data_IF_593399064259
#
_entry.id   IF_593399064259
#
_cell.length_a   1.000
_cell.length_b   1.000
_cell.length_c   1.000
_cell.angle_alpha   90.00
_cell.angle_beta   90.00
_cell.angle_gamma   90.00
#
_symmetry.space_group_name_H-M   'P 1'
#
loop_
_entity.id
_entity.type
_entity.pdbx_description
1 polymer ?
#
# COMPACT_ATOMS: atom_id res chain seq x y z
N UNK A 1 5.09 57.59 -0.74
CA UNK A 1 3.50 56.68 -0.82
C UNK A 1 4.05 55.60 -0.30
N UNK A 2 3.69 55.52 0.95
CA UNK A 2 3.90 54.01 1.34
C UNK A 2 3.06 52.73 0.85
N UNK A 3 3.14 51.78 -0.10
CA UNK A 3 3.16 50.85 -0.01
C UNK A 3 2.26 49.76 1.35
N UNK A 4 1.42 49.66 1.21
CA UNK A 4 0.23 49.45 1.97
C UNK A 4 0.32 47.62 1.64
N UNK A 5 1.46 46.94 2.09
CA UNK A 5 1.62 45.24 2.10
C UNK A 5 0.32 45.09 2.83
N UNK A 6 -0.16 44.27 1.89
CA UNK A 6 -1.67 43.63 1.52
C UNK A 6 -1.61 42.39 2.41
N UNK A 7 -1.77 42.71 4.09
CA UNK A 7 -1.72 40.95 4.44
C UNK A 7 -2.71 40.36 4.45
N UNK A 8 -1.97 39.16 4.08
CA UNK A 8 -3.49 38.09 4.19
C UNK A 8 -4.02 38.33 5.52
N UNK A 9 -5.86 38.13 5.63
CA UNK A 9 -6.26 38.24 6.83
C UNK A 9 -6.21 36.89 7.50
N UNK A 10 -5.77 37.22 9.22
CA UNK A 10 -5.58 36.32 9.79
C UNK A 10 -6.75 34.99 10.05
N UNK A 11 -6.05 34.01 9.52
CA UNK A 11 -7.24 32.61 9.23
C UNK A 11 -7.59 32.31 10.72
N UNK A 12 -8.82 32.50 11.34
CA UNK A 12 -9.50 31.98 12.12
C UNK A 12 -9.91 30.43 12.49
N UNK A 13 -9.83 30.22 13.60
CA UNK A 13 -9.96 28.61 13.74
C UNK A 13 -11.45 28.30 13.45
N UNK A 14 -12.52 29.32 12.88
CA UNK A 14 -13.50 29.06 11.69
C UNK A 14 -13.33 28.71 11.06
N UNK A 15 -12.44 29.24 10.08
CA UNK A 15 -12.01 28.90 8.70
C UNK A 15 -11.51 27.74 8.15
N UNK A 16 -10.56 27.19 9.74
CA UNK A 16 -10.22 26.35 9.53
C UNK A 16 -11.35 24.70 9.45
N UNK A 17 -11.98 25.31 10.52
CA UNK A 17 -13.22 24.06 10.82
C UNK A 17 -14.02 24.11 9.57
N UNK A 18 -14.70 25.14 9.16
CA UNK A 18 -15.52 25.03 7.93
C UNK A 18 -14.58 24.41 6.31
N UNK A 19 -13.00 24.56 6.45
CA UNK A 19 -12.35 23.72 5.38
C UNK A 19 -12.38 22.25 5.41
N UNK A 20 -12.21 21.72 6.66
CA UNK A 20 -12.14 20.38 7.38
C UNK A 20 -13.76 19.69 7.11
N UNK A 21 -13.74 19.19 6.04
CA UNK A 21 -15.40 18.67 6.04
C UNK A 21 -15.11 17.03 6.22
N UNK A 22 -15.71 16.53 6.96
CA UNK A 22 -16.30 15.51 7.42
C UNK A 22 -15.72 14.95 8.60
N UNK A 23 -13.96 16.13 9.65
CA UNK A 23 -13.54 15.87 10.50
C UNK A 23 -12.07 15.37 9.75
N UNK A 24 -12.08 15.37 8.83
CA UNK A 24 -10.69 14.89 7.99
C UNK A 24 -10.93 12.98 8.38
N UNK A 25 -9.55 12.47 7.48
CA UNK A 25 -9.82 11.04 6.49
C UNK A 25 -9.26 10.76 8.04
N UNK A 26 -8.96 9.16 8.63
CA UNK A 26 -8.64 9.19 9.98
C UNK A 26 -7.61 7.45 9.31
N UNK A 27 -6.50 7.54 9.53
CA UNK A 27 -5.74 6.54 9.25
C UNK A 27 -5.99 5.16 10.08
N UNK A 28 -6.55 4.74 10.70
CA UNK A 28 -7.05 3.82 11.50
C UNK A 28 -8.24 3.16 10.77
N UNK A 29 -9.38 3.67 9.71
CA UNK A 29 -10.02 3.20 9.10
C UNK A 29 -9.69 2.63 7.59
N UNK A 30 -9.67 1.72 7.41
CA UNK A 30 -8.89 1.02 6.51
C UNK A 30 -9.21 -0.57 6.21
N UNK A 31 -9.22 -0.75 4.65
CA UNK A 31 -9.42 -2.30 4.83
C UNK A 31 -8.43 -2.59 3.57
N UNK A 32 -7.60 -3.71 3.90
CA UNK A 32 -7.12 -4.78 2.33
C UNK A 32 -7.82 -5.95 2.22
N UNK A 33 -7.40 -5.77 0.89
CA UNK A 33 -8.17 -7.01 -0.03
C UNK A 33 -6.72 -7.29 -0.99
N UNK A 34 -6.33 -8.61 -0.55
CA UNK A 34 -5.24 -9.59 -1.02
C UNK A 34 -5.73 -10.47 -2.04
N UNK A 35 -5.59 -10.25 -3.27
CA UNK A 35 -5.59 -11.64 -3.84
C UNK A 35 -4.53 -12.57 -3.92
N UNK A 36 -4.67 -13.56 -4.31
CA UNK A 36 -3.85 -14.97 -4.23
C UNK A 36 -4.02 -15.36 -5.78
N UNK A 37 -2.67 -15.95 -6.04
CA UNK A 37 -2.27 -16.88 -7.71
C UNK A 37 -3.32 -17.80 -7.10
N UNK A 38 -4.07 -18.37 -8.61
CA UNK A 38 -4.79 -19.43 -7.98
C UNK A 38 -4.62 -20.64 -8.06
N UNK A 39 -3.42 -20.87 -8.92
CA UNK A 39 -2.34 -22.14 -8.50
C UNK A 39 -1.83 -22.44 -7.15
N UNK A 40 -2.37 -21.66 -6.18
CA UNK A 40 -1.75 -22.17 -4.58
C UNK A 40 -3.02 -22.65 -3.83
N UNK A 41 -4.03 -22.59 -4.49
CA UNK A 41 -5.65 -23.11 -3.89
C UNK A 41 -5.61 -22.26 -2.69
N UNK A 42 -5.31 -21.04 -2.77
CA UNK A 42 -6.14 -20.49 -1.09
C UNK A 42 -7.52 -20.39 -1.25
N UNK A 43 -8.14 -21.23 0.50
CA UNK A 43 -9.30 -21.00 0.71
C UNK A 43 -10.09 -19.53 0.87
N UNK A 44 -11.06 -19.49 0.63
CA UNK A 44 -11.70 -18.35 0.55
C UNK A 44 -11.93 -17.39 2.21
N UNK A 45 -12.09 -18.46 3.40
CA UNK A 45 -12.03 -18.04 4.68
C UNK A 45 -10.42 -17.16 4.60
N UNK A 46 -9.32 -17.83 4.40
CA UNK A 46 -8.24 -17.16 4.34
C UNK A 46 -8.18 -15.47 3.73
N UNK A 47 -8.65 -15.12 2.67
CA UNK A 47 -8.39 -14.48 1.77
C UNK A 47 -9.48 -13.10 2.73
N UNK A 48 -10.80 -13.41 3.30
CA UNK A 48 -11.61 -13.11 4.70
C UNK A 48 -10.76 -12.47 5.22
N UNK A 49 -10.38 -13.83 5.99
CA UNK A 49 -8.75 -13.34 7.38
C UNK A 49 -8.10 -12.39 6.96
N UNK A 50 -7.24 -12.31 5.94
CA UNK A 50 -6.64 -11.37 5.30
C UNK A 50 -7.09 -9.80 5.38
N UNK A 51 -8.18 -9.78 4.85
CA UNK A 51 -8.79 -8.44 5.36
C UNK A 51 -8.97 -7.70 6.30
N UNK A 52 -9.23 -8.53 7.80
CA UNK A 52 -9.36 -8.28 9.03
C UNK A 52 -8.15 -8.12 9.89
N UNK A 53 -7.08 -9.10 9.45
CA UNK A 53 -5.62 -9.31 10.15
C UNK A 53 -5.17 -8.46 9.87
N UNK A 54 -4.91 -7.74 8.64
CA UNK A 54 -3.97 -6.79 8.24
C UNK A 54 -3.96 -5.92 9.69
N UNK A 55 -2.91 -5.48 10.11
CA UNK A 55 -2.99 -4.48 11.18
C UNK A 55 -2.48 -3.21 10.64
N UNK A 56 -1.69 -2.64 9.13
CA UNK A 56 -0.33 -1.91 9.00
C UNK A 56 -0.34 -2.09 7.64
N UNK A 57 -0.96 -1.18 6.55
CA UNK A 57 -0.78 -0.93 5.18
C UNK A 57 -0.17 0.70 4.76
N UNK A 58 1.05 0.67 4.74
CA UNK A 58 1.83 1.75 4.15
C UNK A 58 0.94 1.93 2.47
N UNK A 59 1.10 2.84 2.20
CA UNK A 59 0.78 3.29 1.47
C UNK A 59 2.13 3.43 0.55
N UNK A 60 2.85 2.88 -0.85
CA UNK A 60 4.18 3.18 -0.72
C UNK A 60 4.61 4.76 -1.50
N UNK A 61 5.69 5.23 -1.60
CA UNK A 61 6.04 6.72 -2.20
C UNK A 61 5.92 6.20 -3.57
N UNK A 62 5.33 7.17 -4.27
CA UNK A 62 5.66 7.32 -5.78
C UNK A 62 6.45 8.70 -6.62
N UNK A 63 7.96 7.93 -7.03
CA UNK A 63 9.36 9.37 -6.66
C UNK A 63 9.23 9.23 -8.55
N UNK A 64 9.47 10.33 -9.05
CA UNK A 64 9.90 11.38 -10.41
C UNK A 64 11.72 11.32 -10.02
N UNK A 65 12.84 10.46 -10.51
CA UNK A 65 13.81 11.15 -10.54
C UNK A 65 14.34 12.18 -11.48
N UNK A 66 15.09 13.54 -10.98
CA UNK A 66 15.31 14.53 -11.86
C UNK A 66 16.40 14.31 -12.82
N UNK A 67 16.12 14.66 -14.11
CA UNK A 67 17.35 14.49 -14.50
C UNK A 67 18.06 15.72 -15.01
N UNK A 68 19.74 15.44 -14.75
CA UNK A 68 20.50 16.87 -14.78
C UNK A 68 20.50 17.45 -15.99
N UNK A 69 20.43 18.62 -16.69
CA UNK A 69 21.50 18.25 -17.78
C UNK A 69 22.08 19.80 -17.33
N UNK A 70 23.57 19.47 -17.82
CA UNK A 70 24.34 20.83 -17.49
C UNK A 70 24.21 22.08 -18.51
N UNK A 71 23.77 23.65 -18.59
CA UNK A 71 24.50 24.23 -19.15
C UNK A 71 24.88 25.89 -18.95
N UNK A 72 26.10 25.75 -19.60
CA UNK A 72 27.07 26.88 -19.05
C UNK A 72 27.19 27.17 -17.26
N UNK A 73 27.71 26.37 -16.75
CA UNK A 73 27.52 26.04 -15.08
C UNK A 73 26.34 26.17 -14.16
N UNK A 74 25.16 26.20 -14.98
CA UNK A 74 23.85 25.77 -14.72
C UNK A 74 23.01 24.27 -14.57
N UNK A 75 22.67 24.01 -13.79
CA UNK A 75 21.90 22.41 -13.64
C UNK A 75 20.51 22.58 -13.93
N UNK A 76 19.92 22.27 -15.17
CA UNK A 76 18.53 22.17 -15.11
C UNK A 76 18.38 20.74 -15.10
N UNK A 77 16.93 20.88 -14.25
CA UNK A 77 16.22 19.68 -14.16
C UNK A 77 15.03 19.47 -14.62
N UNK A 78 15.21 18.18 -15.71
CA UNK A 78 14.11 18.02 -16.07
C UNK A 78 13.65 16.43 -15.40
N UNK A 79 11.91 16.55 -15.73
CA UNK A 79 11.16 15.15 -14.86
C UNK A 79 12.10 13.93 -15.76
N UNK A 80 12.65 12.49 -15.12
CA UNK A 80 12.87 11.58 -15.45
C UNK A 80 11.57 10.17 -15.23
N UNK A 81 11.84 9.13 -15.16
CA UNK A 81 10.84 8.59 -14.96
C UNK A 81 10.53 8.21 -13.78
N UNK A 82 9.33 7.49 -13.63
CA UNK A 82 8.62 7.22 -12.20
C UNK A 82 8.99 6.09 -12.22
N UNK A 83 9.21 5.77 -10.18
CA UNK A 83 9.62 4.67 -9.95
C UNK A 83 8.64 4.69 -8.38
N UNK A 84 8.03 3.16 -8.09
CA UNK A 84 7.29 2.89 -6.93
C UNK A 84 7.82 2.45 -5.70
N UNK A 85 8.20 2.75 -4.52
CA UNK A 85 8.59 1.51 -3.11
C UNK A 85 8.03 0.76 -3.29
N UNK A 86 8.77 -0.34 -2.32
CA UNK A 86 7.64 -1.46 -2.07
C UNK A 86 6.80 -1.43 -1.17
N UNK A 87 5.83 -2.21 -1.27
CA UNK A 87 4.77 -2.35 -0.20
C UNK A 87 4.71 -3.03 0.83
N UNK A 88 4.82 -2.17 1.99
CA UNK A 88 5.25 -3.06 2.73
C UNK A 88 3.63 -3.21 4.13
N UNK A 89 3.34 -4.76 4.17
CA UNK A 89 1.69 -4.19 5.38
C UNK A 89 2.41 -5.57 6.42
N UNK A 90 1.69 -4.97 7.41
CA UNK A 90 1.79 -5.90 8.85
C UNK A 90 0.67 -6.57 9.07
N UNK A 91 0.98 -8.05 9.15
CA UNK A 91 -0.28 -8.78 9.16
C UNK A 91 -0.21 -9.44 11.31
N UNK A 92 -1.07 -9.53 11.90
CA UNK A 92 -1.83 -10.36 13.09
C UNK A 92 -1.28 -11.58 12.63
N UNK A 93 -0.41 -12.35 13.36
CA UNK A 93 -0.89 -14.12 12.99
C UNK A 93 -1.75 -14.56 14.39
N UNK A 94 -2.29 -15.47 13.26
CA UNK A 94 -3.53 -16.19 13.86
C UNK A 94 -3.44 -17.52 14.60
N UNK A 95 -3.34 -18.29 15.12
CA UNK A 95 -3.20 -19.70 16.07
C UNK A 95 -3.21 -20.88 14.74
N UNK A 96 -3.88 -20.61 13.24
CA UNK A 96 -3.65 -21.64 12.48
C UNK A 96 -2.94 -21.43 11.91
N UNK A 97 -1.91 -19.72 11.28
CA UNK A 97 -1.11 -19.57 10.72
C UNK A 97 -1.47 -19.50 8.90
N UNK A 98 -2.54 -19.63 9.34
CA UNK A 98 -3.04 -19.52 7.70
C UNK A 98 -2.58 -18.36 6.61
N UNK A 99 -2.62 -17.34 6.92
CA UNK A 99 -2.27 -16.46 6.14
C UNK A 99 -0.87 -16.31 5.83
N UNK A 100 0.35 -16.50 7.33
CA UNK A 100 1.05 -16.51 7.01
C UNK A 100 1.64 -17.99 6.29
N UNK A 101 0.85 -19.02 6.24
CA UNK A 101 1.34 -20.33 5.44
C UNK A 101 1.09 -20.09 3.58
N UNK A 102 -0.13 -19.06 3.34
CA UNK A 102 -0.56 -18.04 2.30
C UNK A 102 0.53 -17.67 1.40
N UNK A 103 1.12 -16.61 2.47
CA UNK A 103 2.34 -16.05 1.85
C UNK A 103 3.50 -16.98 1.19
N UNK A 104 4.07 -17.90 2.35
CA UNK A 104 5.20 -19.21 2.24
C UNK A 104 4.94 -19.95 0.74
N UNK A 105 3.44 -20.56 0.90
CA UNK A 105 3.09 -20.88 -0.41
C UNK A 105 3.21 -20.37 -1.89
N UNK A 106 2.77 -18.77 -1.44
CA UNK A 106 2.83 -17.95 -2.34
C UNK A 106 4.51 -17.59 -2.89
N UNK A 107 5.35 -17.52 -2.32
CA UNK A 107 6.77 -17.68 -2.89
C UNK A 107 7.03 -18.43 -2.83
N UNK A 108 7.15 -19.79 -2.28
CA UNK A 108 7.24 -21.27 -2.79
C UNK A 108 6.80 -21.46 -4.34
N UNK A 109 5.75 -21.17 -4.43
CA UNK A 109 5.32 -21.64 -6.38
C UNK A 109 5.90 -20.37 -7.17
N UNK A 110 7.06 -19.60 -6.61
CA UNK A 110 7.49 -18.11 -7.48
C UNK A 110 8.86 -18.76 -7.63
N UNK A 111 9.72 -19.18 -6.26
CA UNK A 111 11.06 -20.02 -6.61
C UNK A 111 10.69 -21.41 -5.43
N UNK A 112 10.82 -22.39 -5.60
CA UNK A 112 10.78 -23.51 -4.66
C UNK A 112 11.58 -23.62 -3.98
N UNK A 113 11.73 -23.96 -2.70
CA UNK A 113 12.44 -24.12 -2.09
C UNK A 113 13.75 -25.43 -2.42
N UNK A 114 12.85 -26.46 -2.57
CA UNK A 114 13.75 -27.93 -2.74
C UNK A 114 14.49 -28.04 -3.99
N UNK A 115 14.12 -27.00 -5.23
CA UNK A 115 15.20 -27.68 -6.66
C UNK A 115 15.13 -25.81 -7.09
N UNK A 116 14.75 -24.98 -6.70
CA UNK A 116 15.03 -23.48 -6.89
C UNK A 116 13.81 -23.93 -8.66
N UNK A 117 13.30 -24.30 -8.87
CA UNK A 117 12.18 -24.41 -9.89
C UNK A 117 10.95 -23.60 -9.43
N UNK A 118 10.23 -22.67 -10.50
CA UNK A 118 9.09 -22.16 -9.94
C UNK A 118 8.24 -21.45 -11.18
N UNK A 119 7.26 -20.40 -11.38
CA UNK A 119 6.60 -20.23 -12.15
C UNK A 119 7.42 -19.44 -13.56
N UNK A 120 7.40 -19.13 -14.19
CA UNK A 120 8.62 -18.64 -15.26
C UNK A 120 8.02 -17.66 -16.03
N UNK A 121 6.53 -17.65 -15.77
CA UNK A 121 5.28 -16.54 -16.29
C UNK A 121 5.08 -15.31 -15.15
N UNK A 122 5.03 -14.40 -15.39
CA UNK A 122 4.86 -12.86 -14.35
C UNK A 122 3.21 -13.15 -14.11
N UNK A 123 2.49 -13.78 -15.33
CA UNK A 123 1.14 -13.70 -15.06
C UNK A 123 0.83 -14.89 -13.66
N UNK A 124 1.44 -16.16 -13.69
CA UNK A 124 0.94 -17.31 -13.03
C UNK A 124 1.12 -16.74 -11.30
N UNK A 125 2.58 -15.88 -11.03
CA UNK A 125 2.49 -15.44 -9.61
C UNK A 125 1.89 -14.22 -9.32
N UNK A 126 1.87 -13.32 -9.97
CA UNK A 126 1.68 -11.98 -9.88
C UNK A 126 0.00 -11.67 -9.85
N UNK A 127 -0.39 -10.87 -9.03
CA UNK A 127 -2.09 -10.48 -8.39
C UNK A 127 -2.25 -9.21 -8.42
N UNK A 128 -3.38 -8.87 -8.32
CA UNK A 128 -3.84 -7.27 -7.70
C UNK A 128 -4.48 -7.48 -6.18
N UNK A 129 -3.87 -6.17 -5.84
CA UNK A 129 -4.11 -5.64 -4.35
C UNK A 129 -5.08 -4.32 -4.09
N UNK A 130 -5.95 -4.88 -3.21
CA UNK A 130 -6.44 -2.94 -2.87
C UNK A 130 -6.64 -2.45 -1.43
N UNK A 131 -6.45 -1.29 -1.46
CA UNK A 131 -6.66 -0.63 -0.10
C UNK A 131 -7.31 0.28 -0.34
N UNK A 132 -8.76 0.05 0.73
CA UNK A 132 -9.77 0.94 1.00
C UNK A 132 -9.88 1.57 2.00
N UNK A 133 -9.43 2.77 1.50
CA UNK A 133 -9.58 4.07 3.26
C UNK A 133 -11.33 4.19 3.23
N UNK A 134 -11.75 3.77 4.55
CA UNK A 134 -12.95 4.00 4.71
C UNK A 134 -13.45 5.97 5.66
N UNK A 135 -14.90 6.18 5.91
CA UNK A 135 -15.44 6.60 6.41
C UNK A 135 -15.76 6.03 7.89
N UNK A 136 -16.14 7.06 9.21
CA UNK A 136 -16.55 6.78 10.15
C UNK A 136 -18.33 5.19 10.18
N UNK A 137 -19.02 5.90 8.99
CA UNK A 137 -20.32 5.10 8.60
C UNK A 137 -19.35 3.65 7.99
N UNK A 138 -18.60 3.01 7.83
CA UNK A 138 -18.07 2.52 7.06
C UNK A 138 -17.78 2.69 4.98
N UNK A 139 -18.71 3.65 4.99
CA UNK A 139 -18.48 3.74 3.35
C UNK A 139 -16.79 4.31 3.00
N UNK A 140 -16.71 4.05 2.06
CA UNK A 140 -15.56 3.62 1.01
C UNK A 140 -15.50 5.51 0.62
N UNK A 141 -14.25 6.06 1.14
CA UNK A 141 -13.46 7.32 1.20
C UNK A 141 -12.84 7.50 -0.30
N UNK A 142 -12.16 6.09 0.05
CA UNK A 142 -11.12 6.62 -1.36
C UNK A 142 -10.53 4.73 -1.32
N UNK A 143 -10.36 4.24 -2.72
CA UNK A 143 -9.45 2.89 -2.94
C UNK A 143 -8.50 3.25 -3.84
N UNK A 144 -7.31 2.37 -3.13
CA UNK A 144 -6.17 2.29 -4.17
C UNK A 144 -6.02 0.95 -4.77
N UNK A 145 -5.56 0.52 -5.79
CA UNK A 145 -5.53 -0.64 -6.37
C UNK A 145 -3.83 -0.52 -6.94
N UNK A 146 -3.29 -1.80 -6.65
CA UNK A 146 -1.73 -2.04 -6.86
C UNK A 146 -1.78 -3.47 -7.97
N UNK A 147 -1.21 -3.11 -8.72
CA UNK A 147 -0.97 -3.92 -10.00
C UNK A 147 0.06 -4.34 -9.80
N UNK A 148 -0.12 -5.89 -10.24
CA UNK A 148 0.78 -7.18 -10.14
C UNK A 148 1.89 -7.04 -8.91
N UNK A 149 1.24 -7.73 -8.44
CA UNK A 149 2.00 -7.40 -6.96
C UNK A 149 2.16 -8.62 -6.73
N UNK A 150 3.10 -8.81 -5.95
CA UNK A 150 4.04 -9.77 -5.39
C UNK A 150 5.14 -10.00 -4.28
N UNK A 151 4.74 -11.23 -3.16
CA UNK A 151 5.95 -10.89 -2.00
C UNK A 151 7.45 -11.07 -2.40
N UNK A 152 8.17 -10.35 -1.54
CA UNK A 152 9.54 -10.81 -2.13
C UNK A 152 10.76 -10.65 -0.60
N UNK A 153 9.85 -10.75 0.66
CA UNK A 153 10.24 -10.65 2.08
C UNK A 153 8.95 -10.64 2.72
N UNK A 154 9.11 -12.42 3.66
CA UNK A 154 8.55 -12.17 4.88
C UNK A 154 9.47 -12.13 6.18
N UNK A 155 8.85 -11.17 6.93
CA UNK A 155 9.81 -10.92 8.15
C UNK A 155 9.97 -12.55 8.93
N UNK A 156 11.37 -12.27 9.73
CA UNK A 156 11.04 -13.14 11.04
C UNK A 156 10.43 -12.73 11.91
N UNK A 157 10.13 -13.60 12.69
CA UNK A 157 8.94 -13.93 13.94
C UNK A 157 10.28 -14.15 14.92
N UNK A 158 10.52 -13.22 15.93
CA UNK A 158 11.41 -13.71 17.09
C UNK A 158 9.70 -14.06 18.17
N UNK A 159 10.56 -15.98 18.63
CA UNK A 159 9.83 -16.38 19.97
C UNK A 159 11.06 -16.33 21.04
N UNK A 160 10.26 -15.64 22.33
CA UNK A 160 10.93 -15.36 23.22
C UNK A 160 9.78 -15.97 24.33
N UNK A 161 10.81 -16.74 25.50
CA UNK A 161 9.72 -16.79 26.46
C UNK A 161 9.35 -16.13 27.62
N UNK A 162 10.09 -14.82 27.43
CA UNK A 162 9.90 -13.63 28.31
C UNK A 162 9.14 -12.66 28.00
N UNK A 163 8.42 -13.03 26.37
CA UNK A 163 7.61 -12.20 25.86
C UNK A 163 6.10 -12.56 26.08
N UNK A 164 5.72 -11.83 27.41
CA UNK A 164 3.94 -12.21 27.89
C UNK A 164 3.61 -11.25 27.11
N UNK A 165 2.31 -11.41 26.80
CA UNK A 165 0.89 -10.11 26.71
C UNK A 165 0.80 -9.71 25.22
N UNK A 166 1.80 -10.16 24.53
CA UNK A 166 1.60 -9.89 23.06
C UNK A 166 1.43 -10.62 22.23
N UNK A 167 0.54 -10.10 20.93
CA UNK A 167 0.03 -10.58 20.08
C UNK A 167 1.17 -11.10 18.92
N UNK A 168 1.18 -11.62 18.47
CA UNK A 168 2.26 -12.41 17.75
C UNK A 168 2.16 -11.43 16.31
N UNK A 169 3.09 -10.58 15.38
CA UNK A 169 3.00 -9.68 13.91
C UNK A 169 3.80 -10.05 12.98
N UNK A 170 3.93 -10.11 12.06
CA UNK A 170 5.13 -10.17 10.73
C UNK A 170 4.83 -9.42 9.75
N UNK A 171 5.66 -8.58 8.90
CA UNK A 171 5.38 -7.87 8.17
C UNK A 171 5.93 -8.90 6.51
N UNK A 172 4.96 -8.17 5.64
CA UNK A 172 5.59 -8.96 4.15
C UNK A 172 5.21 -7.53 3.64
N UNK A 173 7.12 -7.62 2.47
CA UNK A 173 7.59 -6.72 1.65
C UNK A 173 6.89 -6.89 0.15
N UNK A 174 6.63 -6.52 -0.92
CA UNK A 174 5.25 -6.85 -1.34
C UNK A 174 6.00 -5.79 -2.65
N UNK A 175 6.30 -6.14 -4.07
CA UNK A 175 7.07 -5.47 -4.76
C UNK A 175 5.75 -5.30 -5.86
N UNK A 176 5.26 -4.10 -6.28
CA UNK A 176 3.95 -3.41 -7.09
C UNK A 176 4.96 -2.66 -8.09
N UNK A 177 4.25 -2.70 -9.29
CA UNK A 177 4.37 -2.47 -10.75
C UNK A 177 4.09 -1.18 -10.60
N UNK A 178 2.72 -1.12 -10.75
CA UNK A 178 2.80 0.87 -10.03
C UNK A 178 1.05 0.76 -9.46
N UNK A 179 0.54 1.74 -8.54
CA UNK A 179 -0.30 1.92 -8.00
C UNK A 179 -1.11 3.41 -8.65
N UNK A 180 -2.62 2.99 -8.30
CA UNK A 180 -3.38 4.09 -8.82
C UNK A 180 -4.87 3.88 -7.81
N UNK A 181 -5.34 5.34 -7.95
CA UNK A 181 -6.92 5.41 -7.07
C UNK A 181 -8.42 5.44 -8.12
N UNK A 182 -8.88 4.25 -7.77
CA UNK A 182 -9.54 3.82 -8.60
C UNK A 182 -11.00 4.10 -8.29
N UNK A 183 -11.56 4.99 -6.80
CA UNK A 183 -12.45 5.46 -6.20
C UNK A 183 -12.37 6.44 -5.21
N UNK A 184 -13.08 7.50 -5.35
CA UNK A 184 -13.10 8.46 -4.24
C UNK A 184 -12.80 10.09 -5.19
N UNK A 185 -13.32 11.19 -3.79
CA UNK A 185 -13.12 12.65 -4.08
C UNK A 185 -11.70 12.91 -4.55
N UNK A 186 -11.75 13.54 -6.17
CA UNK A 186 -10.56 13.84 -6.92
C UNK A 186 -9.81 13.08 -7.65
N UNK A 187 -10.66 11.85 -8.22
CA UNK A 187 -10.23 10.51 -9.46
C UNK A 187 -8.82 10.90 -10.26
N UNK A 188 -8.69 11.86 -10.37
CA UNK A 188 -7.50 12.18 -11.33
C UNK A 188 -6.57 12.07 -11.26
N UNK A 189 -5.97 11.14 -9.95
CA UNK A 189 -4.50 10.88 -9.96
C UNK A 189 -3.60 9.66 -10.42
N UNK A 190 -4.48 9.77 -11.63
CA UNK A 190 -3.60 8.77 -12.61
C UNK A 190 -4.25 7.72 -12.62
N UNK A 191 -5.66 7.19 -11.90
CA UNK A 191 -6.43 6.03 -12.29
C UNK A 191 -6.78 6.10 -13.30
N UNK A 192 -6.98 4.64 -14.19
CA UNK A 192 -7.44 4.85 -15.45
C UNK A 192 -9.63 4.99 -15.25
N UNK A 193 -10.11 5.31 -15.73
CA UNK A 193 -11.38 5.24 -15.76
C UNK A 193 -11.97 3.94 -16.21
N UNK A 194 -12.65 3.31 -15.03
CA UNK A 194 -13.04 1.62 -15.46
C UNK A 194 -14.38 2.78 -16.20
N UNK A 195 -14.38 2.19 -17.61
CA UNK A 195 -15.15 2.74 -18.24
C UNK A 195 -16.94 1.40 -18.20
#
# INVERSE_FOLDING_TARGET
>A
MATQFNRPPLRRITDFKSKLVGGGARPNLFEVELAFPEEIAIDKDVKDKARFLVKAAALPASNITPIDVNFRGRILKIAGDRTFDTWTITVINDTDFSIRSAFEKWMNSINRLSDATGANNPADYQEDAYVHQLDRDGSTLRSYRFYDVFPTNISQMDLSYETVDTIEEFTVELQVLYFGSIKGVGDNAGGESIS
#
